data_IF_643833161026
#
_entry.id   IF_643833161026
#
_cell.length_a   1.000
_cell.length_b   1.000
_cell.length_c   1.000
_cell.angle_alpha   90.00
_cell.angle_beta   90.00
_cell.angle_gamma   90.00
#
_symmetry.space_group_name_H-M   'P 1'
#
loop_
_entity.id
_entity.type
_entity.pdbx_description
1 polymer ?
#
# COMPACT_ATOMS: atom_id res chain seq x y z
N UNK A 1 -21.23 -88.50 -29.69
CA UNK A 1 -20.03 -87.27 -29.76
C UNK A 1 -20.45 -86.56 -29.67
N UNK A 2 -20.52 -85.48 -28.07
CA UNK A 2 -20.85 -84.50 -28.23
C UNK A 2 -19.52 -83.60 -27.86
N UNK A 3 -18.88 -82.76 -28.34
CA UNK A 3 -17.37 -81.47 -28.30
C UNK A 3 -18.08 -80.24 -27.91
N UNK A 4 -17.62 -80.59 -26.31
CA UNK A 4 -18.42 -78.84 -25.80
C UNK A 4 -17.13 -78.12 -26.14
N UNK A 5 -17.38 -76.83 -26.58
CA UNK A 5 -16.07 -75.66 -26.64
C UNK A 5 -16.11 -74.83 -25.50
N UNK A 6 -15.46 -74.74 -24.31
CA UNK A 6 -15.36 -73.85 -23.78
C UNK A 6 -14.61 -72.48 -24.47
N UNK A 7 -15.33 -71.65 -24.16
CA UNK A 7 -14.52 -70.37 -24.84
C UNK A 7 -14.14 -69.29 -23.41
N UNK A 8 -12.88 -69.36 -23.29
CA UNK A 8 -11.81 -68.38 -22.39
C UNK A 8 -12.33 -66.84 -23.04
N UNK A 9 -13.39 -65.86 -22.15
CA UNK A 9 -13.05 -64.77 -22.42
C UNK A 9 -11.88 -63.70 -20.93
N UNK A 10 -11.36 -63.57 -21.77
CA UNK A 10 -10.18 -62.60 -21.19
C UNK A 10 -10.39 -61.42 -20.53
N UNK A 11 -10.81 -60.99 -19.36
CA UNK A 11 -11.04 -59.37 -18.86
C UNK A 11 -9.73 -58.68 -18.76
N UNK A 12 -9.58 -58.11 -19.66
CA UNK A 12 -8.66 -56.97 -19.75
C UNK A 12 -9.04 -55.98 -18.71
N UNK A 13 -8.83 -55.64 -17.19
CA UNK A 13 -9.03 -54.52 -16.69
C UNK A 13 -7.71 -53.36 -17.04
N UNK A 14 -8.68 -52.69 -17.74
CA UNK A 14 -8.11 -50.65 -18.09
C UNK A 14 -7.79 -49.98 -16.81
N UNK A 15 -6.88 -49.82 -16.23
CA UNK A 15 -6.51 -49.37 -15.14
C UNK A 15 -6.28 -47.84 -15.29
N UNK A 16 -7.73 -47.16 -15.88
CA UNK A 16 -7.23 -45.78 -15.85
C UNK A 16 -6.37 -45.00 -14.57
N UNK A 17 -5.40 -44.75 -15.08
CA UNK A 17 -4.26 -43.75 -13.95
C UNK A 17 -5.13 -42.33 -14.38
N UNK A 18 -5.88 -41.98 -13.21
CA UNK A 18 -5.74 -40.37 -13.08
C UNK A 18 -4.83 -40.06 -13.28
N UNK A 19 -4.39 -38.44 -13.71
CA UNK A 19 -3.26 -37.66 -13.21
C UNK A 19 -3.88 -37.21 -11.79
N UNK A 20 -2.74 -37.72 -10.82
CA UNK A 20 -3.06 -36.85 -9.57
C UNK A 20 -2.33 -35.33 -9.73
N UNK A 21 -3.07 -34.51 -10.41
CA UNK A 21 -2.53 -33.09 -10.47
C UNK A 21 -2.29 -32.72 -8.80
N UNK A 22 -1.14 -33.68 -8.56
CA UNK A 22 -0.24 -32.80 -6.76
C UNK A 22 -0.15 -31.00 -7.27
N UNK A 23 -1.47 -30.30 -6.76
CA UNK A 23 -1.36 -28.43 -6.49
C UNK A 23 -0.32 -28.26 -5.48
N UNK A 24 0.90 -27.96 -6.63
CA UNK A 24 2.06 -27.10 -5.59
C UNK A 24 1.27 -26.62 -4.53
N UNK A 25 1.75 -26.94 -3.44
CA UNK A 25 1.41 -25.87 -2.39
C UNK A 25 2.23 -24.33 -2.57
N UNK A 26 1.58 -23.73 -3.32
CA UNK A 26 2.36 -22.54 -3.11
C UNK A 26 2.92 -22.22 -1.84
N UNK A 27 3.93 -21.83 -2.16
CA UNK A 27 4.26 -20.52 -1.00
C UNK A 27 3.74 -19.63 -0.01
N UNK A 28 3.20 -19.73 1.54
CA UNK A 28 2.25 -18.62 2.02
C UNK A 28 3.03 -17.45 1.50
N UNK A 29 1.95 -16.54 1.27
CA UNK A 29 2.09 -14.91 1.14
C UNK A 29 2.90 -14.47 2.49
N UNK A 30 3.84 -14.15 2.29
CA UNK A 30 4.41 -12.79 3.81
C UNK A 30 4.31 -11.39 3.18
N UNK A 31 2.77 -11.12 4.41
CA UNK A 31 2.97 -9.78 4.15
C UNK A 31 3.04 -8.66 5.48
N UNK A 32 3.51 -9.44 6.42
CA UNK A 32 3.68 -9.08 7.74
C UNK A 32 5.57 -9.21 8.45
N UNK A 33 6.09 -8.58 8.80
CA UNK A 33 7.10 -9.14 9.63
C UNK A 33 7.27 -8.50 10.85
N UNK A 34 7.55 -8.89 12.09
CA UNK A 34 7.93 -8.80 13.60
C UNK A 34 8.61 -7.28 13.05
N UNK A 35 8.80 -6.04 14.01
CA UNK A 35 9.67 -4.91 13.82
C UNK A 35 10.86 -5.36 14.79
N UNK A 36 10.56 -6.16 16.29
CA UNK A 36 11.43 -6.54 17.17
C UNK A 36 11.50 -4.83 18.35
N UNK A 37 12.43 -4.27 18.49
CA UNK A 37 12.16 -3.32 19.03
C UNK A 37 12.10 -2.11 18.42
N UNK A 38 10.93 -2.19 18.22
CA UNK A 38 9.78 -0.61 18.06
C UNK A 38 10.94 0.88 18.63
N UNK A 39 10.95 0.69 19.72
CA UNK A 39 11.71 2.12 20.33
C UNK A 39 12.98 2.16 20.09
N UNK A 40 13.83 1.47 19.13
CA UNK A 40 14.95 1.78 18.18
C UNK A 40 14.95 1.81 16.87
N UNK A 41 13.76 2.19 16.36
CA UNK A 41 13.22 2.43 14.90
C UNK A 41 13.70 3.73 14.91
N UNK A 42 14.65 4.38 13.89
CA UNK A 42 14.41 5.81 13.54
C UNK A 42 13.92 5.66 12.12
N UNK A 43 12.65 6.58 12.55
CA UNK A 43 11.68 6.95 11.17
C UNK A 43 12.09 8.12 10.58
N UNK A 44 12.67 9.00 10.77
CA UNK A 44 13.08 10.33 10.13
C UNK A 44 14.10 9.47 9.64
N UNK A 45 15.29 9.34 8.98
CA UNK A 45 16.02 8.93 8.14
C UNK A 45 15.11 8.03 7.23
N UNK A 46 14.07 7.88 6.89
CA UNK A 46 13.47 6.77 5.77
C UNK A 46 13.67 5.85 6.11
N UNK A 47 12.47 4.83 4.80
CA UNK A 47 12.25 3.81 5.09
C UNK A 47 13.70 2.35 5.16
N UNK A 48 14.76 3.29 4.44
CA UNK A 48 15.78 2.42 4.29
C UNK A 48 17.46 3.08 5.05
N UNK A 49 16.83 3.89 5.64
CA UNK A 49 18.15 4.98 6.48
C UNK A 49 18.47 5.47 5.61
N UNK A 50 19.72 6.21 6.32
CA UNK A 50 20.76 7.40 5.65
C UNK A 50 21.30 5.96 4.55
N UNK A 51 21.86 4.82 4.49
CA UNK A 51 22.12 3.98 2.84
C UNK A 51 21.68 3.75 2.31
N UNK A 52 20.02 3.61 2.26
CA UNK A 52 19.30 3.64 1.38
C UNK A 52 18.47 4.91 0.52
N UNK A 53 19.23 6.27 1.47
CA UNK A 53 18.47 7.65 0.98
C UNK A 53 19.14 7.83 -0.43
N UNK A 54 18.16 8.45 -0.88
CA UNK A 54 18.46 8.92 -2.42
C UNK A 54 19.92 9.96 -1.69
N UNK A 55 20.65 10.15 -3.05
CA UNK A 55 22.29 11.02 -3.49
C UNK A 55 21.61 12.20 -3.78
N UNK A 56 22.16 13.27 -4.07
CA UNK A 56 22.06 14.66 -4.43
C UNK A 56 22.11 15.13 -5.71
N UNK A 57 22.77 14.20 -6.45
CA UNK A 57 22.68 14.63 -8.31
C UNK A 57 22.16 13.52 -8.87
N UNK A 58 21.38 14.30 -9.59
CA UNK A 58 20.24 13.08 -10.55
C UNK A 58 20.18 13.47 -11.89
N UNK A 59 20.27 12.47 -12.66
CA UNK A 59 20.65 12.73 -13.92
C UNK A 59 18.87 11.98 -15.19
N UNK A 60 18.65 13.12 -15.75
CA UNK A 60 17.05 12.74 -16.42
C UNK A 60 16.66 11.40 -17.00
N UNK A 61 16.62 10.42 -16.95
CA UNK A 61 16.23 9.39 -17.91
C UNK A 61 14.98 9.41 -18.94
N UNK A 62 13.86 9.39 -18.73
CA UNK A 62 12.34 9.71 -19.19
C UNK A 62 11.09 9.70 -17.93
N UNK A 63 10.59 10.62 -18.88
CA UNK A 63 8.72 11.03 -18.53
C UNK A 63 7.91 9.57 -18.53
N UNK A 64 6.84 9.31 -17.42
CA UNK A 64 6.45 8.23 -17.02
C UNK A 64 5.21 8.83 -17.60
N UNK A 65 4.24 8.71 -18.47
CA UNK A 65 3.36 8.65 -19.07
C UNK A 65 2.06 8.09 -18.29
N UNK A 66 2.25 7.24 -17.53
CA UNK A 66 1.06 5.84 -17.30
C UNK A 66 0.52 6.77 -15.61
N UNK A 67 -0.85 6.79 -15.22
CA UNK A 67 -1.23 6.91 -13.88
C UNK A 67 -1.77 8.89 -14.17
N UNK A 68 -1.80 9.24 -12.97
CA UNK A 68 -2.52 10.32 -12.67
C UNK A 68 -1.68 11.63 -12.64
N UNK A 69 -0.54 11.68 -11.49
CA UNK A 69 0.74 11.79 -11.43
C UNK A 69 1.59 12.16 -12.26
N UNK A 70 1.90 13.28 -12.27
CA UNK A 70 3.76 13.71 -12.94
C UNK A 70 4.27 13.12 -12.53
N UNK A 71 5.10 11.72 -13.57
CA UNK A 71 6.69 10.96 -12.72
C UNK A 71 7.38 11.19 -14.06
N UNK A 72 8.54 10.94 -13.34
CA UNK A 72 9.53 10.77 -14.30
C UNK A 72 10.76 9.79 -13.70
N UNK A 73 11.50 8.99 -14.68
CA UNK A 73 12.83 8.56 -13.91
C UNK A 73 13.79 9.18 -13.91
N UNK A 74 14.85 8.90 -12.77
CA UNK A 74 16.24 9.74 -13.03
C UNK A 74 17.04 8.06 -12.97
N UNK A 75 18.57 8.85 -12.47
CA UNK A 75 19.39 7.88 -11.71
C UNK A 75 20.37 9.05 -11.33
N UNK A 76 20.83 8.49 -9.65
CA UNK A 76 21.66 9.48 -8.95
C UNK A 76 23.24 8.92 -9.19
N UNK A 77 24.01 9.79 -8.25
CA UNK A 77 25.48 9.67 -8.82
C UNK A 77 26.17 7.87 -8.34
N UNK A 78 25.35 7.35 -7.81
CA UNK A 78 25.20 6.47 -7.33
C UNK A 78 24.80 4.79 -7.85
N UNK A 79 24.13 5.10 -9.07
CA UNK A 79 23.54 4.70 -10.18
C UNK A 79 22.52 4.03 -9.66
N UNK A 80 21.77 4.30 -8.72
CA UNK A 80 20.96 3.72 -8.11
C UNK A 80 19.59 4.76 -8.81
N UNK A 81 18.60 4.04 -9.29
CA UNK A 81 16.96 4.37 -10.34
C UNK A 81 16.28 4.89 -9.31
N UNK A 82 15.33 5.91 -9.85
CA UNK A 82 14.31 6.41 -8.47
C UNK A 82 13.26 6.87 -9.62
N UNK A 83 12.16 6.52 -9.23
CA UNK A 83 10.70 7.28 -10.23
C UNK A 83 10.63 8.76 -9.05
N UNK A 84 10.65 9.73 -9.80
CA UNK A 84 10.28 11.20 -9.46
C UNK A 84 8.50 11.05 -9.50
N UNK A 85 8.03 11.34 -8.37
CA UNK A 85 6.76 11.81 -8.24
C UNK A 85 6.66 13.41 -8.22
N UNK A 86 5.63 13.73 -8.49
CA UNK A 86 5.35 14.92 -8.58
C UNK A 86 3.88 15.38 -8.14
N UNK A 87 3.57 16.45 -7.26
CA UNK A 87 1.77 17.11 -7.16
C UNK A 87 1.74 16.71 -5.57
N UNK A 88 0.32 16.43 -5.02
CA UNK A 88 -0.43 17.11 -3.81
C UNK A 88 -0.06 15.67 -2.95
N UNK A 89 -0.02 14.19 -4.04
CA UNK A 89 0.46 13.15 -3.20
C UNK A 89 1.94 12.53 -2.69
N UNK A 90 2.83 13.79 -3.02
CA UNK A 90 4.17 13.09 -2.42
C UNK A 90 4.38 13.21 -1.32
N UNK A 91 3.75 14.06 -0.31
CA UNK A 91 3.99 14.68 1.26
C UNK A 91 3.05 12.90 2.12
N UNK A 92 1.60 13.07 1.42
CA UNK A 92 0.91 11.97 1.77
C UNK A 92 1.07 10.86 2.00
N UNK A 93 1.61 10.30 0.45
CA UNK A 93 2.36 9.31 0.14
C UNK A 93 3.69 8.79 1.20
N UNK A 94 4.88 9.79 1.45
CA UNK A 94 5.44 9.55 2.29
C UNK A 94 5.59 8.92 3.73
N UNK A 95 4.45 9.90 4.00
CA UNK A 95 3.82 10.00 5.57
C UNK A 95 3.09 8.16 5.37
N UNK A 96 2.52 8.09 4.60
CA UNK A 96 1.73 6.77 4.72
C UNK A 96 3.01 5.11 4.60
N UNK A 97 3.66 5.70 3.49
CA UNK A 97 4.33 4.57 3.38
C UNK A 97 5.22 4.20 4.50
N UNK A 98 5.76 5.38 5.19
CA UNK A 98 6.92 5.30 6.50
C UNK A 98 5.84 4.56 7.43
N UNK A 99 4.43 4.66 7.98
CA UNK A 99 3.92 4.19 8.97
C UNK A 99 3.69 2.70 8.62
N UNK A 100 3.30 2.53 7.34
CA UNK A 100 2.88 1.13 6.69
C UNK A 100 4.33 0.53 6.88
N UNK A 101 5.60 0.49 6.39
CA UNK A 101 6.83 0.31 7.09
C UNK A 101 7.21 -0.17 8.57
N UNK A 102 7.02 1.16 9.14
CA UNK A 102 7.40 1.02 10.56
C UNK A 102 6.56 0.06 11.15
N UNK A 103 5.31 -0.17 10.98
CA UNK A 103 3.92 -0.93 11.45
C UNK A 103 4.52 -2.42 11.41
N UNK A 104 5.84 -3.18 10.66
CA UNK A 104 5.92 -4.36 9.77
C UNK A 104 5.64 -4.32 8.48
N UNK A 105 4.68 -4.01 7.46
CA UNK A 105 3.85 -4.29 6.75
C UNK A 105 4.96 -4.19 5.23
N UNK A 106 4.69 -4.12 4.35
CA UNK A 106 5.75 -4.13 2.90
C UNK A 106 5.06 -2.82 2.42
N UNK A 107 5.88 -2.18 1.92
CA UNK A 107 5.38 -0.42 0.95
C UNK A 107 6.77 -0.57 0.03
N UNK A 108 6.16 0.40 -0.90
CA UNK A 108 7.28 0.88 -1.72
C UNK A 108 8.86 1.63 -0.98
N UNK A 109 9.99 1.93 -1.15
CA UNK A 109 11.06 2.95 -0.29
C UNK A 109 10.38 4.30 -1.21
N UNK A 110 9.66 5.28 -0.70
CA UNK A 110 9.93 6.49 -0.93
C UNK A 110 10.61 7.37 0.16
N UNK A 111 11.32 8.66 -0.45
CA UNK A 111 11.75 9.38 0.15
C UNK A 111 11.33 10.63 -0.62
N UNK A 112 10.98 12.15 0.64
CA UNK A 112 10.41 13.49 0.48
C UNK A 112 12.27 13.90 -0.28
N UNK A 113 12.46 14.80 -0.70
CA UNK A 113 13.03 15.82 -0.90
C UNK A 113 12.16 17.33 -1.25
N UNK A 114 12.44 18.35 -0.31
CA UNK A 114 12.39 19.68 -0.97
C UNK A 114 12.59 20.34 -2.32
N UNK A 115 13.51 19.81 -2.35
CA UNK A 115 13.97 20.24 -3.83
C UNK A 115 15.26 19.00 -4.19
N UNK A 116 15.52 19.03 -5.49
CA UNK A 116 16.62 18.38 -6.30
C UNK A 116 16.89 19.31 -7.10
N UNK A 117 18.17 18.63 -7.79
CA UNK A 117 18.80 19.14 -8.97
C UNK A 117 18.62 17.89 -10.11
N UNK A 118 18.08 18.03 -11.21
CA UNK A 118 18.20 17.02 -12.37
C UNK A 118 18.77 17.56 -13.61
N UNK A 119 19.94 16.91 -13.56
CA UNK A 119 20.68 17.10 -15.26
C UNK A 119 20.21 16.58 -15.97
N UNK A 120 20.14 17.57 -17.36
CA UNK A 120 19.95 16.93 -18.79
C UNK A 120 18.24 17.08 -18.22
N UNK A 121 17.40 17.64 -17.30
CA UNK A 121 15.90 17.71 -17.36
C UNK A 121 15.17 18.05 -18.97
N UNK A 122 14.55 17.33 -19.18
CA UNK A 122 13.51 17.63 -20.23
C UNK A 122 12.44 18.42 -19.80
N UNK A 123 11.58 19.36 -21.12
CA UNK A 123 10.43 19.63 -20.31
C UNK A 123 9.48 18.46 -20.62
N UNK A 124 8.95 18.03 -19.25
CA UNK A 124 7.76 17.42 -19.23
C UNK A 124 6.21 18.31 -19.64
N UNK A 125 5.58 16.83 -20.42
CA UNK A 125 4.37 17.19 -20.68
C UNK A 125 3.39 17.31 -19.55
N UNK A 126 3.81 16.98 -18.23
CA UNK A 126 2.44 16.93 -16.93
C UNK A 126 3.88 17.48 -16.15
N UNK A 127 2.85 18.49 -15.23
CA UNK A 127 3.92 18.71 -13.73
C UNK A 127 5.04 19.61 -13.58
N UNK A 128 4.63 20.56 -14.93
CA UNK A 128 5.55 22.01 -15.52
C UNK A 128 6.34 22.83 -14.46
N UNK A 129 4.85 23.24 -13.61
CA UNK A 129 4.60 24.26 -12.16
C UNK A 129 5.52 23.76 -10.96
N UNK A 130 5.99 22.34 -11.15
CA UNK A 130 7.20 21.93 -9.86
C UNK A 130 8.52 22.32 -10.54
N UNK A 131 9.08 22.20 -11.88
CA UNK A 131 10.03 22.80 -12.34
C UNK A 131 10.49 24.14 -12.70
N UNK A 132 11.97 24.71 -12.40
CA UNK A 132 12.27 25.62 -12.34
C UNK A 132 13.55 25.38 -13.55
N UNK A 133 13.88 26.65 -13.51
CA UNK A 133 14.86 26.64 -15.17
C UNK A 133 16.57 26.06 -13.95
N UNK A 134 16.67 25.16 -15.21
CA UNK A 134 18.20 24.33 -14.70
C UNK A 134 17.70 23.03 -14.11
N UNK A 135 16.67 23.00 -14.00
CA UNK A 135 16.33 21.33 -13.64
C UNK A 135 15.84 21.29 -12.31
N UNK A 136 15.61 22.41 -11.71
CA UNK A 136 15.23 22.20 -9.77
C UNK A 136 13.82 21.77 -10.31
N UNK A 137 13.47 20.74 -9.31
CA UNK A 137 12.52 20.27 -8.97
C UNK A 137 12.08 20.14 -7.78
N UNK A 138 11.16 20.89 -7.52
CA UNK A 138 10.93 21.27 -5.99
C UNK A 138 9.43 20.20 -5.48
N UNK A 139 9.34 20.32 -4.36
CA UNK A 139 8.32 18.82 -3.66
C UNK A 139 8.38 17.65 -4.33
N UNK A 140 9.40 16.90 -4.53
CA UNK A 140 9.37 15.63 -4.93
C UNK A 140 9.60 14.13 -3.72
N UNK A 141 8.72 13.43 -4.48
CA UNK A 141 8.97 12.14 -3.96
C UNK A 141 9.80 11.29 -4.83
N UNK A 142 10.46 10.35 -4.13
CA UNK A 142 11.64 9.63 -4.91
C UNK A 142 11.39 8.18 -4.11
N UNK A 143 10.82 7.37 -5.21
CA UNK A 143 10.68 5.96 -5.16
C UNK A 143 11.46 5.55 -5.68
N UNK A 144 12.59 4.23 -4.69
CA UNK A 144 13.40 3.70 -5.38
C UNK A 144 12.76 2.31 -6.29
N UNK A 145 13.78 2.10 -7.02
CA UNK A 145 13.34 1.04 -8.13
C UNK A 145 14.57 0.22 -8.73
N UNK A 146 14.03 -0.95 -9.42
CA UNK A 146 15.14 -1.34 -10.40
C UNK A 146 16.12 -2.67 -9.22
N UNK A 147 15.78 -2.68 -8.26
CA UNK A 147 16.32 -3.59 -7.17
C UNK A 147 15.78 -5.49 -7.56
N UNK A 148 14.29 -5.30 -7.02
CA UNK A 148 13.54 -6.35 -7.05
C UNK A 148 12.28 -6.49 -8.50
N UNK A 149 12.13 -7.25 -8.95
CA UNK A 149 11.44 -7.69 -9.88
C UNK A 149 9.88 -8.00 -9.73
N UNK A 150 9.09 -6.96 -10.09
CA UNK A 150 7.24 -7.18 -9.77
C UNK A 150 6.83 -8.15 -10.45
N UNK A 151 6.79 -9.40 -9.82
CA UNK A 151 5.90 -10.34 -10.52
C UNK A 151 4.84 -10.17 -11.09
N UNK A 152 3.41 -9.67 -10.07
CA UNK A 152 2.23 -9.61 -10.51
C UNK A 152 1.60 -8.63 -9.63
N UNK A 153 0.34 -8.41 -9.83
CA UNK A 153 -0.48 -7.78 -8.09
C UNK A 153 -1.29 -8.41 -7.60
N UNK A 154 -1.66 -8.60 -6.54
CA UNK A 154 -2.12 -9.33 -5.90
C UNK A 154 -3.42 -8.70 -5.17
N UNK A 155 -4.51 -9.22 -4.77
CA UNK A 155 -5.98 -8.58 -4.51
C UNK A 155 -6.31 -8.94 -2.85
N UNK A 156 -6.73 -7.81 -2.75
CA UNK A 156 -7.61 -7.78 -1.69
C UNK A 156 -8.65 -8.70 -1.00
N UNK A 157 -8.98 -9.50 -1.51
CA UNK A 157 -9.73 -10.90 -1.43
C UNK A 157 -8.50 -12.40 -1.94
N UNK A 158 -7.51 -11.75 -1.98
CA UNK A 158 -6.71 -12.99 -2.21
C UNK A 158 -6.69 -14.24 -0.91
N UNK A 159 -7.08 -15.14 -1.14
CA UNK A 159 -7.80 -16.15 -0.31
C UNK A 159 -6.41 -17.07 0.51
N UNK A 160 -5.61 -16.88 0.30
CA UNK A 160 -3.71 -17.75 1.16
C UNK A 160 -3.68 -17.04 2.42
N UNK A 161 -4.20 -15.69 2.19
CA UNK A 161 -3.84 -14.53 3.47
C UNK A 161 -5.04 -14.05 4.71
N UNK A 162 -6.11 -14.14 3.59
CA UNK A 162 -7.60 -13.95 4.07
C UNK A 162 -7.66 -14.53 5.55
N UNK A 163 -8.33 -13.66 6.77
CA UNK A 163 -8.67 -14.29 7.71
C UNK A 163 -7.44 -14.39 8.62
N UNK A 164 -6.06 -13.75 8.57
CA UNK A 164 -4.93 -13.64 9.00
C UNK A 164 -5.20 -12.09 9.68
N UNK A 165 -4.86 -12.45 11.04
CA UNK A 165 -4.54 -11.13 12.04
C UNK A 165 -3.75 -9.51 11.43
N UNK A 166 -2.50 -10.38 10.83
CA UNK A 166 -1.58 -9.31 10.11
C UNK A 166 -2.29 -9.08 8.80
N UNK A 167 -3.14 -9.93 8.03
CA UNK A 167 -3.92 -8.93 6.89
C UNK A 167 -4.84 -8.40 7.01
N UNK A 168 -5.64 -8.43 8.46
CA UNK A 168 -6.76 -8.10 9.17
C UNK A 168 -6.40 -6.41 9.53
N UNK A 169 -4.98 -6.36 10.13
CA UNK A 169 -4.54 -5.27 10.43
C UNK A 169 -3.85 -4.62 9.57
N UNK A 170 -3.84 -5.08 8.02
CA UNK A 170 -3.09 -4.27 7.11
C UNK A 170 -4.57 -3.53 6.49
N UNK A 171 -5.44 -4.14 6.41
CA UNK A 171 -7.04 -3.53 6.50
C UNK A 171 -7.45 -2.11 7.03
N UNK A 172 -7.31 -2.47 8.42
CA UNK A 172 -7.47 -1.74 9.02
C UNK A 172 -6.63 -0.50 9.10
N UNK A 173 -5.26 -0.77 8.93
CA UNK A 173 -3.74 0.25 8.88
C UNK A 173 -4.35 1.31 7.51
N UNK A 174 -5.18 1.17 6.36
CA UNK A 174 -5.13 1.36 5.36
C UNK A 174 -6.60 2.33 5.64
N UNK A 175 -7.47 1.84 6.28
CA UNK A 175 -8.56 2.59 7.20
C UNK A 175 -8.09 3.96 8.23
N UNK A 176 -7.11 3.38 8.83
CA UNK A 176 -6.35 4.61 9.94
C UNK A 176 -5.99 5.37 9.25
N UNK A 177 -4.92 5.86 7.79
CA UNK A 177 -4.70 6.37 7.16
C UNK A 177 -5.44 7.23 6.11
N UNK A 178 -6.98 6.64 5.63
CA UNK A 178 -7.82 7.02 5.24
C UNK A 178 -7.40 6.90 3.77
N UNK A 179 -6.65 5.73 3.41
CA UNK A 179 -6.31 5.47 1.88
C UNK A 179 -7.64 5.13 1.12
N UNK A 180 -8.34 5.91 0.39
CA UNK A 180 -9.12 5.39 -0.38
C UNK A 180 -9.33 4.80 -1.54
N UNK A 181 -8.25 5.12 -1.67
CA UNK A 181 -7.88 4.12 -3.48
C UNK A 181 -6.94 2.72 -3.09
N UNK A 182 -7.90 2.14 -2.67
CA UNK A 182 -7.25 0.57 -2.39
C UNK A 182 -7.21 -0.40 -3.87
N UNK A 183 -6.89 -0.11 -5.14
CA UNK A 183 -6.79 -0.75 -5.93
C UNK A 183 -5.99 -2.08 -6.32
N UNK A 184 -6.23 -2.91 -6.67
CA UNK A 184 -5.22 -4.14 -6.94
C UNK A 184 -3.97 -3.76 -7.50
N UNK A 185 -4.21 -2.95 -8.57
CA UNK A 185 -2.91 -2.12 -9.56
C UNK A 185 -2.07 -1.52 -8.58
N UNK A 186 -2.26 -1.11 -7.41
CA UNK A 186 -1.86 -0.51 -6.42
C UNK A 186 -1.12 -1.31 -5.74
N UNK A 187 -1.25 -2.81 -5.97
CA UNK A 187 -0.50 -3.83 -4.98
C UNK A 187 0.57 -4.48 -5.93
N UNK A 188 1.65 -4.97 -5.15
CA UNK A 188 2.51 -5.55 -5.73
C UNK A 188 3.36 -7.02 -5.47
N UNK A 189 3.63 -7.68 -5.93
CA UNK A 189 4.04 -8.83 -5.56
C UNK A 189 5.30 -9.13 -5.92
N UNK A 190 6.65 -9.41 -4.85
CA UNK A 190 8.05 -9.74 -5.11
C UNK A 190 8.71 -10.79 -4.29
N UNK A 191 8.99 -11.63 -5.82
CA UNK A 191 9.08 -13.32 -4.99
C UNK A 191 10.87 -13.16 -4.77
N UNK A 192 10.38 -13.87 -3.35
CA UNK A 192 11.61 -13.71 -2.85
C UNK A 192 12.64 -15.16 -2.51
N UNK A 193 12.35 -16.06 -3.95
CA UNK A 193 12.99 -17.20 -3.73
C UNK A 193 12.37 -18.23 -2.19
N UNK A 194 13.40 -18.34 -1.70
CA UNK A 194 12.62 -19.81 -0.91
C UNK A 194 11.56 -18.94 0.49
N UNK A 195 11.93 -18.04 0.74
CA UNK A 195 11.12 -17.02 2.02
C UNK A 195 9.72 -17.12 1.21
N UNK A 196 9.67 -16.99 0.02
CA UNK A 196 7.93 -16.63 -0.62
C UNK A 196 8.01 -15.42 -1.44
N UNK A 197 6.77 -15.62 -1.51
CA UNK A 197 5.90 -14.08 -2.13
C UNK A 197 6.36 -12.83 -1.02
N UNK A 198 6.59 -12.01 -1.46
CA UNK A 198 6.18 -10.95 -0.26
C UNK A 198 5.32 -9.63 -0.83
N UNK A 199 3.87 -9.91 -0.34
CA UNK A 199 3.19 -8.74 -0.81
C UNK A 199 3.31 -7.37 0.06
N UNK A 200 3.21 -6.76 -1.13
CA UNK A 200 3.77 -4.97 -0.95
C UNK A 200 2.42 -3.93 -1.43
N UNK A 201 2.07 -3.02 -0.83
CA UNK A 201 1.84 -2.03 -0.94
C UNK A 201 1.97 -0.98 -1.64
N UNK A 202 1.41 0.15 -2.43
CA UNK A 202 2.04 0.56 -3.59
C UNK A 202 0.94 2.25 -3.62
N UNK A 203 1.77 2.90 -3.65
CA UNK A 203 0.79 4.11 -4.74
C UNK A 203 -0.38 4.64 -3.46
N UNK A 204 0.59 4.91 -2.12
CA UNK A 204 -0.82 5.20 -1.38
C UNK A 204 -0.70 6.61 -0.51
N UNK A 205 -0.85 7.72 -1.69
CA UNK A 205 -0.68 8.98 -2.12
C UNK A 205 -2.35 9.29 -1.77
N UNK A 206 -3.50 8.50 -2.05
CA UNK A 206 -4.45 9.13 -1.60
C UNK A 206 -5.16 8.86 -0.16
N UNK A 207 -3.97 9.56 1.26
CA UNK A 207 -4.22 9.45 2.23
C UNK A 207 -4.52 10.43 3.14
N UNK A 208 -4.31 10.35 4.31
CA UNK A 208 -4.05 11.50 5.04
C UNK A 208 -5.95 13.07 4.57
N UNK A 209 -6.50 12.04 4.06
CA UNK A 209 -7.49 13.22 3.68
C UNK A 209 -8.88 12.72 4.06
N UNK A 210 -10.24 13.22 3.37
CA UNK A 210 -11.47 12.99 3.57
C UNK A 210 -11.73 11.65 2.87
N UNK A 211 -12.10 10.48 3.91
CA UNK A 211 -13.23 9.22 3.00
C UNK A 211 -14.50 9.62 4.26
N UNK A 212 -15.91 9.38 3.15
CA UNK A 212 -17.00 9.72 3.55
C UNK A 212 -18.10 10.23 2.73
N UNK A 213 -18.78 10.53 3.21
CA UNK A 213 -20.64 10.46 2.59
C UNK A 213 -20.34 11.75 1.90
N UNK A 214 -18.76 12.63 1.81
CA UNK A 214 -19.37 14.21 1.11
C UNK A 214 -18.31 13.93 -0.53
N UNK A 215 -19.37 15.34 -1.54
CA UNK A 215 -19.11 14.64 -3.30
C UNK A 215 -17.57 15.38 -3.16
N UNK A 216 -16.79 15.99 -2.22
CA UNK A 216 -15.68 15.64 -2.72
C UNK A 216 -14.51 14.85 -1.73
N UNK A 217 -13.55 13.91 -2.25
CA UNK A 217 -12.45 13.47 -1.55
C UNK A 217 -11.21 14.32 -1.67
N UNK A 218 -10.21 14.13 -0.36
CA UNK A 218 -8.70 14.76 -0.24
C UNK A 218 -8.05 13.81 -0.27
N UNK A 219 -6.72 14.56 -0.34
CA UNK A 219 -5.62 13.44 0.17
C UNK A 219 -4.10 14.92 0.72
N UNK A 220 -4.07 14.52 1.52
CA UNK A 220 -2.89 15.27 2.47
C UNK A 220 -3.51 16.19 2.64
N UNK A 221 -4.87 16.48 3.45
CA UNK A 221 -5.43 17.91 3.93
C UNK A 221 -6.11 17.54 5.58
N UNK A 222 -5.30 18.19 6.41
CA UNK A 222 -5.24 18.18 7.59
C UNK A 222 -6.49 17.99 8.64
N UNK A 223 -7.29 19.34 7.87
CA UNK A 223 -8.65 19.90 8.55
C UNK A 223 -9.70 19.15 7.66
N UNK A 224 -9.45 18.03 6.66
CA UNK A 224 -10.24 16.95 6.42
C UNK A 224 -9.96 15.43 6.87
N UNK A 225 -8.67 15.37 7.33
CA UNK A 225 -8.43 14.24 7.71
C UNK A 225 -8.74 14.40 9.15
N UNK A 226 -8.61 15.11 10.19
CA UNK A 226 -8.97 15.53 11.44
C UNK A 226 -10.80 15.12 11.31
N UNK A 227 -11.66 15.52 10.57
CA UNK A 227 -13.14 15.20 10.86
C UNK A 227 -13.51 14.33 10.10
N UNK A 228 -12.82 13.39 10.12
CA UNK A 228 -13.25 12.24 9.21
C UNK A 228 -13.67 11.76 10.36
N UNK A 229 -14.60 10.75 10.06
CA UNK A 229 -14.85 9.97 10.94
C UNK A 229 -14.10 8.31 10.80
N UNK A 230 -14.02 7.47 11.60
CA UNK A 230 -12.79 6.35 11.66
C UNK A 230 -13.57 5.18 12.01
N UNK A 231 -14.41 4.89 12.66
CA UNK A 231 -14.98 3.55 13.29
C UNK A 231 -16.35 4.21 12.93
N UNK A 232 -17.26 2.98 11.87
CA UNK A 232 -18.56 3.23 11.04
C UNK A 232 -19.70 2.31 12.38
N UNK A 233 -19.19 1.09 12.51
CA UNK A 233 -19.81 0.19 13.77
C UNK A 233 -18.96 -0.38 14.09
N UNK A 234 -19.37 -0.53 15.54
CA UNK A 234 -19.06 -2.17 16.45
C UNK A 234 -20.40 -3.12 16.44
N UNK A 235 -19.84 -4.36 16.72
CA UNK A 235 -20.83 -5.76 17.07
C UNK A 235 -19.75 -5.99 17.53
N UNK A 236 -20.71 -7.20 18.89
CA UNK A 236 -19.56 -7.85 19.48
C UNK A 236 -18.39 -8.54 19.12
N UNK A 237 -18.93 -9.10 18.03
CA UNK A 237 -17.42 -9.75 16.94
C UNK A 237 -16.63 -9.19 15.96
N UNK A 238 -17.11 -7.88 15.56
CA UNK A 238 -16.27 -7.03 14.41
C UNK A 238 -17.11 -5.54 14.25
N UNK A 239 -15.13 -5.06 13.51
CA UNK A 239 -15.58 -3.27 13.72
C UNK A 239 -15.64 -2.95 12.17
N UNK A 240 -16.60 -2.23 11.76
CA UNK A 240 -16.39 -1.88 10.36
C UNK A 240 -15.73 -0.61 10.43
N UNK A 241 -14.58 -0.44 9.38
CA UNK A 241 -14.19 1.46 9.41
C UNK A 241 -14.76 2.28 8.36
N UNK A 242 -14.62 3.40 8.57
CA UNK A 242 -15.40 4.55 7.53
C UNK A 242 -14.12 4.25 6.44
N UNK A 243 -14.78 4.05 4.93
CA UNK A 243 -13.83 3.77 3.98
C UNK A 243 -15.19 4.16 2.62
N UNK A 244 -14.84 5.52 2.33
CA UNK A 244 -15.88 5.95 1.19
C UNK A 244 -15.35 6.32 -0.05
N UNK A 245 -14.61 5.23 -0.92
CA UNK A 245 -14.13 5.55 -1.89
C UNK A 245 -14.89 5.97 -3.23
N UNK A 246 -16.76 6.06 -2.92
CA UNK A 246 -17.40 5.86 -4.51
C UNK A 246 -17.67 7.63 -4.46
N UNK A 247 -17.82 8.41 -5.27
CA UNK A 247 -18.04 9.45 -5.83
C UNK A 247 -19.88 9.63 -5.56
N UNK A 248 -19.87 10.88 -5.58
CA UNK A 248 -21.43 10.94 -5.70
C UNK A 248 -22.52 10.14 -6.75
N UNK A 249 -23.71 10.03 -6.59
CA UNK A 249 -24.10 9.07 -7.29
C UNK A 249 -24.46 9.37 -8.97
N UNK A 250 -24.47 10.34 -9.39
CA UNK A 250 -23.99 10.85 -10.72
C UNK A 250 -23.15 10.04 -11.45
N UNK A 251 -21.79 9.98 -11.07
CA UNK A 251 -20.84 8.81 -11.89
C UNK A 251 -21.55 7.10 -11.59
N UNK A 252 -22.66 7.02 -11.08
CA UNK A 252 -22.88 5.79 -11.10
C UNK A 252 -23.99 5.25 -12.09
N UNK A 253 -24.36 6.52 -13.04
CA UNK A 253 -25.47 6.53 -14.24
C UNK A 253 -24.12 6.59 -15.27
N UNK A 254 -23.50 7.24 -14.96
CA UNK A 254 -22.15 6.86 -16.57
C UNK A 254 -21.37 6.31 -16.43
N UNK A 255 -21.10 5.39 -15.52
CA UNK A 255 -20.27 3.67 -15.40
C UNK A 255 -20.60 3.12 -14.37
N UNK A 256 -21.06 2.44 -14.26
CA UNK A 256 -21.72 0.77 -13.33
C UNK A 256 -20.66 0.47 -13.24
N UNK A 257 -19.47 -0.05 -14.15
CA UNK A 257 -18.05 -0.89 -13.86
C UNK A 257 -17.74 -0.06 -13.00
N UNK A 258 -17.39 1.31 -12.64
CA UNK A 258 -16.22 2.35 -12.24
C UNK A 258 -16.92 2.26 -10.56
N UNK A 259 -18.17 2.30 -10.56
CA UNK A 259 -19.18 2.59 -9.07
C UNK A 259 -19.26 1.12 -8.21
N UNK A 260 -18.87 -0.19 -9.21
CA UNK A 260 -18.71 -1.40 -8.80
C UNK A 260 -17.55 -1.91 -8.06
N UNK A 261 -16.21 -1.33 -8.76
CA UNK A 261 -15.27 -1.32 -8.68
C UNK A 261 -14.83 -0.67 -6.99
N UNK A 262 -15.05 0.65 -6.97
CA UNK A 262 -15.54 1.88 -5.83
C UNK A 262 -15.92 1.22 -4.59
N UNK A 263 -16.95 0.40 -4.78
CA UNK A 263 -17.65 -0.60 -3.75
C UNK A 263 -17.21 -1.46 -3.39
N UNK A 264 -16.60 -2.06 -4.08
CA UNK A 264 -15.47 -3.79 -3.50
C UNK A 264 -14.54 -2.87 -2.59
N UNK A 265 -13.48 -2.01 -2.88
CA UNK A 265 -12.45 -1.20 -2.20
C UNK A 265 -13.52 -0.63 -0.59
N UNK A 266 -14.57 -0.56 -0.89
CA UNK A 266 -14.75 0.48 0.62
C UNK A 266 -15.25 -1.00 1.51
N UNK A 267 -15.91 -2.04 1.23
CA UNK A 267 -16.16 -3.18 1.81
C UNK A 267 -14.09 -4.10 2.40
N UNK A 268 -13.34 -3.47 1.87
CA UNK A 268 -12.31 -4.17 1.83
C UNK A 268 -11.49 -3.36 3.63
N UNK A 269 -12.35 -2.69 4.53
CA UNK A 269 -12.21 -2.07 5.59
C UNK A 269 -13.63 -2.38 6.10
N UNK A 270 -14.30 -3.33 6.10
CA UNK A 270 -15.47 -4.07 6.50
C UNK A 270 -14.96 -5.29 7.56
N UNK A 271 -16.09 -6.11 8.52
CA UNK A 271 -16.12 -7.12 9.34
C UNK A 271 -14.89 -7.46 9.51
N UNK A 272 -14.11 -6.35 9.97
CA UNK A 272 -12.69 -6.71 10.65
C UNK A 272 -12.95 -7.45 11.98
N UNK A 273 -12.92 -8.64 12.79
CA UNK A 273 -12.77 -9.52 13.82
C UNK A 273 -12.34 -7.86 14.83
N UNK A 274 -13.13 -8.16 16.09
CA UNK A 274 -12.32 -6.64 16.91
C UNK A 274 -10.90 -7.11 17.47
N UNK A 275 -10.56 -8.30 17.70
CA UNK A 275 -9.14 -9.27 18.11
C UNK A 275 -7.80 -8.44 17.32
N UNK A 276 -8.47 -8.63 15.88
CA UNK A 276 -7.30 -7.99 14.74
C UNK A 276 -7.23 -6.85 14.68
N UNK A 277 -7.84 -5.62 15.45
CA UNK A 277 -8.34 -4.53 15.32
C UNK A 277 -7.27 -3.82 16.19
N UNK A 278 -8.18 -4.38 17.65
CA UNK A 278 -6.92 -4.16 18.89
C UNK A 278 -5.62 -4.83 18.69
N UNK A 279 -5.25 -5.67 17.98
CA UNK A 279 -3.92 -6.46 17.92
C UNK A 279 -2.99 -5.16 16.82
N UNK A 280 -3.65 -4.44 16.17
CA UNK A 280 -2.91 -3.74 14.88
C UNK A 280 -2.87 -2.19 16.16
N UNK A 281 -4.16 -2.12 17.15
CA UNK A 281 -4.04 -0.77 18.12
C UNK A 281 -2.67 -0.72 19.06
N UNK A 282 -2.03 -1.81 19.60
CA UNK A 282 -1.15 -2.78 20.23
C UNK A 282 0.17 -2.44 19.52
N UNK A 283 0.05 -2.76 18.58
CA UNK A 283 1.02 -2.99 17.51
C UNK A 283 1.77 -1.51 17.25
N UNK A 284 1.09 -0.79 17.24
CA UNK A 284 1.06 0.84 16.67
C UNK A 284 1.35 1.68 17.91
N UNK A 285 0.47 1.39 18.74
CA UNK A 285 0.74 1.99 20.49
C UNK A 285 2.20 1.98 21.08
N UNK A 286 3.17 0.79 20.43
CA UNK A 286 4.50 0.74 21.03
C UNK A 286 4.85 1.96 20.43
N UNK A 287 4.58 2.57 19.41
CA UNK A 287 5.61 3.56 18.65
C UNK A 287 5.15 4.80 20.11
N UNK A 288 6.17 5.81 20.04
CA UNK A 288 6.19 7.12 20.50
C UNK A 288 5.44 7.73 19.56
N UNK A 289 5.02 9.01 20.57
CA UNK A 289 4.39 10.31 19.28
C UNK A 289 5.16 10.93 18.79
N UNK A 290 6.54 11.16 18.95
CA UNK A 290 7.52 11.53 18.57
C UNK A 290 7.88 10.80 17.24
N UNK A 291 8.14 9.40 17.20
CA UNK A 291 8.35 8.13 16.08
C UNK A 291 7.01 8.65 15.12
N UNK A 292 5.74 8.44 15.67
CA UNK A 292 4.87 8.78 14.44
C UNK A 292 4.50 10.06 14.03
N UNK A 293 5.51 10.91 14.80
CA UNK A 293 5.53 12.37 14.30
C UNK A 293 6.79 12.52 13.04
N UNK A 294 7.72 11.45 13.13
CA UNK A 294 8.74 11.66 12.37
C UNK A 294 8.13 11.19 10.87
N UNK A 295 7.32 10.16 10.95
CA UNK A 295 7.09 9.47 9.67
C UNK A 295 6.45 11.09 8.81
N UNK A 296 5.59 11.94 9.75
CA UNK A 296 4.98 13.19 9.00
C UNK A 296 6.30 14.14 8.47
N UNK A 297 7.67 14.43 9.52
CA UNK A 297 8.72 14.98 9.49
C UNK A 297 9.33 14.87 8.07
N UNK A 298 9.76 13.37 7.79
CA UNK A 298 10.36 13.16 6.74
C UNK A 298 10.06 13.45 5.43
N UNK A 299 8.20 13.17 5.45
CA UNK A 299 7.48 13.54 4.36
C UNK A 299 7.63 15.20 3.86
N UNK A 300 8.12 16.20 4.76
CA UNK A 300 7.92 17.71 4.59
C UNK A 300 6.96 18.20 5.39
N UNK A 301 6.08 17.87 6.18
CA UNK A 301 5.32 18.76 6.58
C UNK A 301 5.67 19.63 7.76
N UNK A 302 4.95 20.68 7.78
CA UNK A 302 5.32 21.66 8.55
C UNK A 302 5.13 21.30 9.67
N UNK A 303 5.56 21.95 10.97
CA UNK A 303 5.46 21.45 12.51
C UNK A 303 4.20 21.35 12.56
N UNK A 304 3.32 22.35 12.26
CA UNK A 304 1.72 22.79 12.66
C UNK A 304 1.22 21.27 11.68
N UNK A 305 1.38 21.09 10.50
CA UNK A 305 0.92 20.22 9.99
C UNK A 305 1.01 18.34 10.86
N UNK A 306 2.55 18.40 11.13
CA UNK A 306 3.33 17.05 12.18
C UNK A 306 2.65 16.74 13.11
N UNK A 307 2.18 17.77 14.34
CA UNK A 307 1.68 18.17 15.63
C UNK A 307 0.23 17.83 15.12
N UNK A 308 -0.60 18.19 13.96
CA UNK A 308 -1.90 17.56 13.90
C UNK A 308 -1.98 16.59 13.30
N UNK A 309 -1.44 15.82 12.63
CA UNK A 309 -1.39 14.47 11.86
C UNK A 309 -1.07 13.74 13.04
N UNK A 310 -0.17 14.33 13.76
CA UNK A 310 -0.02 13.06 14.68
C UNK A 310 -0.99 12.87 15.90
N UNK A 311 -1.49 13.68 15.99
CA UNK A 311 -2.57 13.82 17.13
C UNK A 311 -3.72 13.28 17.10
N UNK A 312 -3.94 13.36 15.18
CA UNK A 312 -5.38 12.24 14.63
C UNK A 312 -4.90 10.77 15.04
N UNK A 313 -3.65 10.89 14.15
CA UNK A 313 -3.31 9.33 14.19
C UNK A 313 -2.79 8.39 15.75
N UNK A 314 -2.78 9.27 16.72
CA UNK A 314 -2.67 8.82 18.00
C UNK A 314 -3.97 8.46 18.82
N UNK A 315 -4.76 9.47 18.55
CA UNK A 315 -6.56 9.13 18.65
C UNK A 315 -7.05 8.07 17.99
N UNK A 316 -6.54 7.85 16.97
CA UNK A 316 -6.88 6.41 16.10
C UNK A 316 -6.62 5.45 16.61
N UNK A 317 -5.50 4.77 17.14
CA UNK A 317 -4.60 4.34 17.45
C UNK A 317 -5.43 4.07 18.91
N UNK A 318 -5.58 4.88 19.68
CA UNK A 318 -6.72 4.86 20.96
C UNK A 318 -7.96 3.77 20.75
N UNK A 319 -8.64 4.50 19.54
CA UNK A 319 -9.67 4.32 19.80
C UNK A 319 -10.00 2.48 19.45
N UNK A 320 -8.98 2.02 18.21
CA UNK A 320 -8.48 0.85 18.19
C UNK A 320 -8.06 -0.52 19.45
N UNK A 321 -7.56 0.54 20.61
CA UNK A 321 -7.03 -0.14 21.60
C UNK A 321 -8.30 0.02 22.39
N UNK A 322 -9.13 0.40 22.25
CA UNK A 322 -10.54 0.41 23.01
C UNK A 322 -11.60 -0.46 23.10
N UNK A 323 -11.29 -0.86 21.69
CA UNK A 323 -12.35 -2.21 20.79
C UNK A 323 -12.55 -2.78 21.73
#
# INVERSE_FOLDING_TARGET
MRVSNRVFGSFVALVLALPVFAQQAGTIPVVWRDMGDVAALNLLDGPGGTPRAPGTNFKFVREIMTGTAPKFDVEDENGAKWKVKLGPEVKPEVAATCLVLAAGYFADEDYYRAEIRVQGMQPLSRGKQHISDGGLVRDALLERTGEEKKSRAWSWRETRVAGTREFNGLRVLMALINNWDLKEDNNSVYDQGDAGPRYVVSDLGASFGRTGSTLSRSKGVLKDYAHSEFVDKVTPEHVDFVMHSRPFVLPYIVSRKYYSERTKMERITQRIPIADARWLGDLLGRFSTDQIGDCFRTAGFSSAEVEGYTGVVMQRIDALKKL
#
